data_IF_668525519605
#
_entry.id   IF_668525519605
#
_cell.length_a   1.000
_cell.length_b   1.000
_cell.length_c   1.000
_cell.angle_alpha   90.00
_cell.angle_beta   90.00
_cell.angle_gamma   90.00
#
_symmetry.space_group_name_H-M   'P 1'
#
loop_
_entity.id
_entity.type
_entity.pdbx_description
1 polymer ?
#
# COMPACT_ATOMS: atom_id res chain seq x y z
N UNK A 1 -1.36 21.80 41.20
CA UNK A 1 -1.33 20.24 40.22
C UNK A 1 -3.17 20.21 40.14
N UNK A 2 -3.06 19.97 38.67
CA UNK A 2 -4.45 19.73 38.32
C UNK A 2 -4.42 18.15 38.16
N UNK A 3 -5.50 17.53 39.34
CA UNK A 3 -6.14 16.32 39.02
C UNK A 3 -6.69 16.31 37.64
N UNK A 4 -5.82 14.93 36.93
CA UNK A 4 -6.51 14.84 35.74
C UNK A 4 -7.66 14.09 36.17
N UNK A 5 -8.81 13.92 35.56
CA UNK A 5 -9.83 13.22 35.73
C UNK A 5 -9.04 11.57 35.09
N UNK A 6 -10.33 10.91 36.03
CA UNK A 6 -9.75 8.94 36.16
C UNK A 6 -9.83 9.11 34.64
N UNK A 7 -10.35 9.39 33.55
CA UNK A 7 -10.78 8.72 32.01
C UNK A 7 -10.15 9.74 31.33
N UNK A 8 -8.85 10.58 31.85
CA UNK A 8 -7.99 11.26 30.97
C UNK A 8 -6.39 10.77 30.85
N UNK A 9 -6.12 10.86 29.99
CA UNK A 9 -4.59 10.25 29.29
C UNK A 9 -3.96 11.69 28.51
N UNK A 10 -2.37 11.60 29.60
CA UNK A 10 -2.02 12.68 28.33
C UNK A 10 -1.54 12.92 27.21
N UNK A 11 -1.68 13.15 26.24
CA UNK A 11 -1.59 13.07 24.56
C UNK A 11 -0.31 13.88 24.53
N UNK A 12 1.05 13.53 24.11
CA UNK A 12 2.33 13.37 23.44
C UNK A 12 2.32 13.78 22.05
N UNK A 13 2.40 15.42 21.96
CA UNK A 13 2.72 15.65 20.38
C UNK A 13 3.79 15.92 20.12
N UNK A 14 4.32 15.44 18.53
CA UNK A 14 5.46 15.74 17.87
C UNK A 14 6.21 16.99 17.81
N UNK A 15 5.73 18.03 18.25
CA UNK A 15 6.21 19.55 18.67
C UNK A 15 6.28 19.54 20.01
N UNK A 16 6.41 18.78 20.86
CA UNK A 16 6.73 19.02 21.97
C UNK A 16 5.62 18.85 23.32
N UNK A 17 4.41 19.22 22.87
CA UNK A 17 3.30 19.75 23.73
C UNK A 17 2.11 18.46 24.42
N UNK A 18 1.84 18.77 24.96
CA UNK A 18 1.37 17.74 25.87
C UNK A 18 0.07 18.06 26.43
N UNK A 19 -0.97 17.55 25.91
CA UNK A 19 -2.84 17.93 25.73
C UNK A 19 -3.12 16.64 26.77
N UNK A 20 -3.90 16.88 27.63
CA UNK A 20 -4.78 15.84 28.16
C UNK A 20 -6.03 15.94 27.88
N UNK A 21 -6.66 14.13 27.14
CA UNK A 21 -7.47 14.08 26.07
C UNK A 21 -8.19 13.31 26.89
N UNK A 22 -9.71 13.27 26.76
CA UNK A 22 -10.72 12.48 27.22
C UNK A 22 -11.02 11.76 25.73
N UNK A 23 -11.15 10.31 25.76
CA UNK A 23 -12.07 9.30 24.87
C UNK A 23 -13.06 9.92 24.21
N UNK A 24 -13.61 10.91 24.53
CA UNK A 24 -14.54 11.47 23.88
C UNK A 24 -13.73 12.51 23.06
N UNK A 25 -12.91 13.61 23.45
CA UNK A 25 -12.02 14.53 22.88
C UNK A 25 -11.12 13.85 21.32
N UNK A 26 -10.66 12.56 21.88
CA UNK A 26 -10.03 11.80 20.90
C UNK A 26 -10.99 11.39 19.67
N UNK A 27 -12.40 10.69 19.94
CA UNK A 27 -13.30 10.73 19.45
C UNK A 27 -13.32 11.66 18.26
N UNK A 28 -13.51 13.05 18.43
CA UNK A 28 -13.88 14.17 17.46
C UNK A 28 -13.08 14.52 16.69
N UNK A 29 -11.84 14.70 16.99
CA UNK A 29 -10.77 14.52 16.03
C UNK A 29 -10.40 13.50 15.12
N UNK A 30 -10.55 12.56 15.55
CA UNK A 30 -10.38 11.33 14.74
C UNK A 30 -11.42 10.72 13.80
N UNK A 31 -12.53 11.14 13.98
CA UNK A 31 -13.67 10.85 13.12
C UNK A 31 -14.16 11.73 12.20
N UNK A 32 -13.06 12.81 11.72
CA UNK A 32 -13.29 13.60 10.57
C UNK A 32 -14.38 13.54 9.69
N UNK A 33 -13.93 13.08 8.08
CA UNK A 33 -14.77 12.45 7.01
C UNK A 33 -15.28 11.07 7.21
N UNK A 34 -14.71 10.83 7.94
CA UNK A 34 -15.12 8.98 7.90
C UNK A 34 -16.31 8.51 8.72
N UNK A 35 -17.30 10.00 9.20
CA UNK A 35 -18.48 10.06 10.14
C UNK A 35 -19.68 8.95 9.26
N UNK A 36 -19.55 8.65 8.33
CA UNK A 36 -20.89 7.84 7.06
C UNK A 36 -20.53 6.33 7.29
N UNK A 37 -19.86 5.80 8.29
CA UNK A 37 -19.34 4.58 7.68
C UNK A 37 -19.09 3.65 9.38
N UNK A 38 -19.36 4.94 10.50
CA UNK A 38 -18.94 3.94 11.61
C UNK A 38 -20.06 4.63 12.85
N UNK A 39 -20.54 3.58 13.37
CA UNK A 39 -21.35 4.02 14.54
C UNK A 39 -20.56 5.01 15.65
N UNK A 40 -20.98 5.90 16.03
CA UNK A 40 -20.24 6.88 17.19
C UNK A 40 -19.91 6.53 18.71
N UNK A 41 -21.03 5.20 19.21
CA UNK A 41 -21.19 4.88 20.26
C UNK A 41 -20.14 3.55 20.27
N UNK A 42 -19.54 2.78 19.18
CA UNK A 42 -18.64 1.96 18.97
C UNK A 42 -17.60 2.78 19.23
N UNK A 43 -17.21 3.69 18.63
CA UNK A 43 -15.52 4.24 18.39
C UNK A 43 -15.90 5.21 19.86
N UNK A 44 -16.37 5.69 20.79
CA UNK A 44 -16.03 5.77 22.37
C UNK A 44 -16.00 4.39 23.04
N UNK A 45 -16.51 3.80 22.44
CA UNK A 45 -16.34 2.50 23.56
C UNK A 45 -15.11 1.92 23.13
N UNK A 46 -14.46 2.23 21.95
CA UNK A 46 -13.47 1.15 21.70
C UNK A 46 -12.11 2.59 22.00
N UNK A 47 -12.56 3.46 22.64
CA UNK A 47 -11.49 4.94 22.39
C UNK A 47 -11.31 4.58 24.12
N UNK A 48 -11.86 4.37 25.31
CA UNK A 48 -12.40 4.18 26.26
C UNK A 48 -11.74 2.94 26.48
N UNK A 49 -11.92 2.14 25.82
CA UNK A 49 -10.75 0.66 25.89
C UNK A 49 -9.41 0.61 25.95
N UNK A 50 -9.06 1.60 24.47
CA UNK A 50 -7.31 1.83 24.88
C UNK A 50 -7.45 2.68 25.42
N UNK A 51 -7.83 3.46 26.10
CA UNK A 51 -7.75 4.53 27.50
C UNK A 51 -7.34 3.33 28.40
N UNK A 52 -8.01 2.90 28.86
CA UNK A 52 -8.07 1.92 30.24
C UNK A 52 -7.16 1.30 29.93
N UNK A 53 -6.58 0.39 28.55
CA UNK A 53 -5.50 -0.28 28.52
C UNK A 53 -3.84 0.50 28.97
N UNK A 54 -3.74 1.35 28.41
CA UNK A 54 -2.44 1.99 28.90
C UNK A 54 -3.04 2.57 29.93
N UNK A 55 -3.88 2.97 30.43
CA UNK A 55 -3.53 3.90 31.63
C UNK A 55 -3.02 2.38 33.12
N UNK A 56 -4.55 1.26 32.74
CA UNK A 56 -4.44 0.47 33.63
C UNK A 56 -3.59 -0.85 33.65
N UNK A 57 -3.61 -1.68 32.77
CA UNK A 57 -2.67 -2.41 32.14
C UNK A 57 -1.24 -2.37 31.90
N UNK A 58 -0.92 -1.30 31.27
CA UNK A 58 0.71 -0.71 30.91
C UNK A 58 0.80 0.54 32.36
N UNK A 59 0.10 1.07 32.84
CA UNK A 59 0.37 1.96 33.98
C UNK A 59 0.63 3.52 33.46
N UNK A 60 0.73 3.58 31.92
CA UNK A 60 1.20 4.66 31.59
C UNK A 60 0.28 5.97 31.71
N UNK A 61 0.83 6.96 32.18
CA UNK A 61 0.60 8.19 32.02
C UNK A 61 0.03 9.08 30.78
N UNK A 62 0.86 9.09 30.11
CA UNK A 62 1.02 9.38 28.83
C UNK A 62 1.34 8.59 27.78
N UNK A 63 1.23 9.07 26.46
CA UNK A 63 0.86 7.94 25.20
C UNK A 63 1.40 9.10 24.19
N UNK A 64 1.95 8.98 22.78
CA UNK A 64 1.95 9.53 22.14
C UNK A 64 0.43 9.40 20.72
N UNK A 65 0.55 10.24 19.87
CA UNK A 65 -1.03 10.07 19.40
C UNK A 65 -0.75 9.14 18.27
N UNK A 66 0.38 8.68 18.05
CA UNK A 66 0.57 7.64 17.03
C UNK A 66 0.45 6.30 17.68
N UNK A 67 1.20 6.13 19.10
CA UNK A 67 0.54 4.81 19.49
C UNK A 67 -0.52 4.49 20.21
N UNK A 68 -1.10 5.62 20.42
CA UNK A 68 -2.77 5.77 20.78
C UNK A 68 -3.55 5.19 19.22
N UNK A 69 -3.29 5.91 17.99
CA UNK A 69 -4.45 5.79 17.12
C UNK A 69 -3.88 4.38 16.23
N UNK A 70 -2.84 3.82 16.52
CA UNK A 70 -2.54 2.36 16.34
C UNK A 70 -3.69 1.40 17.08
N UNK A 71 -3.10 1.43 18.79
CA UNK A 71 -3.89 0.74 19.25
C UNK A 71 -5.28 0.95 18.82
N UNK A 72 -5.60 1.86 18.68
CA UNK A 72 -7.36 2.15 18.36
C UNK A 72 -7.69 1.42 16.96
N UNK A 73 -6.90 1.67 15.99
CA UNK A 73 -7.37 0.60 14.77
C UNK A 73 -6.65 -0.86 14.87
N UNK A 74 -6.45 -1.61 16.05
CA UNK A 74 -6.10 -2.91 16.07
C UNK A 74 -7.25 -3.23 16.68
N UNK A 75 -8.32 -2.41 17.34
CA UNK A 75 -9.39 -2.65 18.42
C UNK A 75 -10.64 -2.71 17.20
N UNK A 76 -10.89 -1.69 16.79
CA UNK A 76 -11.53 -1.66 15.26
C UNK A 76 -11.46 -2.73 14.57
N UNK A 77 -10.39 -3.10 13.98
CA UNK A 77 -10.00 -4.34 12.99
C UNK A 77 -10.77 -5.91 14.02
N UNK A 78 -10.12 -5.69 15.36
CA UNK A 78 -10.73 -6.80 15.75
C UNK A 78 -12.19 -7.15 15.85
N UNK A 79 -13.06 -5.80 15.70
CA UNK A 79 -14.63 -5.50 16.01
C UNK A 79 -14.95 -5.90 14.22
N UNK A 80 -14.56 -6.21 13.60
CA UNK A 80 -14.80 -6.30 11.85
C UNK A 80 -14.79 -4.87 11.04
N UNK A 81 -14.21 -3.75 11.78
CA UNK A 81 -14.03 -2.49 11.24
C UNK A 81 -12.85 -2.72 10.07
N UNK A 82 -13.25 -2.15 8.73
CA UNK A 82 -12.04 -2.13 7.49
C UNK A 82 -11.16 -0.74 8.06
N UNK A 83 -11.20 -0.36 9.12
CA UNK A 83 -9.99 0.94 9.47
C UNK A 83 -8.56 0.50 8.53
N UNK A 84 -8.85 1.65 7.62
CA UNK A 84 -7.58 1.46 6.87
C UNK A 84 -6.59 2.75 7.46
N UNK A 85 -5.18 2.71 7.74
CA UNK A 85 -4.30 3.69 7.69
C UNK A 85 -3.99 4.16 6.62
N UNK A 86 -4.15 5.70 6.13
CA UNK A 86 -4.35 6.61 5.07
C UNK A 86 -2.95 5.91 4.80
N UNK A 87 -1.97 5.13 5.74
CA UNK A 87 -0.87 5.22 4.82
C UNK A 87 -0.64 3.41 4.69
N UNK A 88 -1.32 2.70 5.35
CA UNK A 88 -1.49 1.27 4.63
C UNK A 88 -1.69 0.34 3.38
N UNK A 89 -2.61 1.42 2.47
CA UNK A 89 -2.60 0.82 1.39
C UNK A 89 -1.33 1.09 0.71
N UNK A 90 -0.52 1.67 1.06
CA UNK A 90 0.73 1.70 0.20
C UNK A 90 2.16 0.94 0.78
N UNK A 91 2.25 0.66 2.25
CA UNK A 91 3.30 0.33 2.93
C UNK A 91 3.31 -1.40 2.53
N UNK A 92 2.20 -2.11 2.89
CA UNK A 92 2.21 -3.42 3.13
C UNK A 92 1.67 -4.39 1.30
N UNK A 93 1.45 -3.70 0.64
CA UNK A 93 1.27 -4.03 -0.85
C UNK A 93 2.76 -3.58 -1.73
N UNK A 94 3.32 -2.61 -0.90
CA UNK A 94 4.94 -2.42 -1.72
C UNK A 94 5.86 -3.41 -1.62
N UNK A 95 5.78 -3.84 -0.38
CA UNK A 95 6.84 -4.37 0.43
C UNK A 95 6.56 -6.45 0.23
N UNK A 96 5.57 -6.65 -0.43
CA UNK A 96 5.35 -7.85 -1.31
C UNK A 96 5.11 -7.88 -2.89
N UNK A 97 5.27 -6.93 -3.16
CA UNK A 97 4.78 -6.14 -4.88
C UNK A 97 6.17 -6.13 -5.78
N UNK A 98 6.72 -6.83 -6.27
CA UNK A 98 7.69 -6.32 -7.21
C UNK A 98 6.51 -5.16 -8.54
N UNK A 99 7.61 -4.35 -9.09
CA UNK A 99 7.07 -3.41 -9.80
C UNK A 99 7.58 -3.28 -10.65
N UNK A 100 7.16 -3.44 -12.01
CA UNK A 100 7.90 -3.56 -12.91
C UNK A 100 7.53 -2.75 -14.32
N UNK A 101 7.80 -1.42 -14.95
CA UNK A 101 7.34 -0.25 -15.66
C UNK A 101 8.10 -0.55 -17.14
N UNK A 102 7.29 -1.24 -17.83
CA UNK A 102 7.15 -1.13 -19.48
C UNK A 102 7.40 -0.08 -20.19
N UNK A 103 7.18 1.17 -19.86
CA UNK A 103 7.93 2.70 -20.32
C UNK A 103 8.66 2.96 -20.47
N UNK A 104 9.83 2.45 -19.07
CA UNK A 104 10.95 2.88 -18.78
C UNK A 104 11.85 1.94 -20.00
N UNK A 105 11.65 0.97 -19.52
CA UNK A 105 11.98 -0.71 -20.31
C UNK A 105 12.01 -0.24 -22.10
N UNK A 106 10.94 -0.14 -22.53
CA UNK A 106 10.81 0.95 -23.56
C UNK A 106 11.44 1.97 -24.10
N UNK A 107 11.57 2.96 -23.24
CA UNK A 107 12.02 4.41 -23.26
C UNK A 107 13.87 3.48 -23.77
N UNK A 108 14.74 2.65 -23.06
CA UNK A 108 15.76 2.48 -22.64
C UNK A 108 16.35 1.89 -23.74
N UNK A 109 15.46 0.97 -24.30
CA UNK A 109 15.41 0.14 -25.16
C UNK A 109 15.73 1.18 -26.94
N UNK A 110 14.78 2.35 -26.38
CA UNK A 110 14.83 3.20 -27.84
C UNK A 110 15.67 4.11 -27.76
N UNK A 111 16.99 3.96 -26.72
CA UNK A 111 17.81 5.08 -26.61
C UNK A 111 19.14 4.35 -27.17
N UNK A 112 19.05 2.57 -27.29
CA UNK A 112 20.14 2.50 -27.60
C UNK A 112 20.39 1.65 -29.45
N UNK A 113 19.36 2.52 -29.69
CA UNK A 113 19.57 2.69 -31.26
C UNK A 113 19.44 1.49 -32.35
N UNK A 114 19.19 0.12 -32.01
CA UNK A 114 19.05 -0.62 -33.24
C UNK A 114 18.77 -2.39 -32.39
N UNK A 115 17.60 -2.61 -32.68
CA UNK A 115 17.44 -3.97 -32.27
C UNK A 115 16.19 -3.83 -30.78
N UNK A 116 15.40 -2.45 -30.79
CA UNK A 116 14.80 -2.36 -30.04
C UNK A 116 13.49 -3.41 -29.48
N UNK A 117 13.13 -4.19 -30.19
CA UNK A 117 12.02 -5.33 -29.44
C UNK A 117 13.27 -6.48 -28.71
N UNK A 118 14.24 -6.39 -29.33
CA UNK A 118 15.31 -7.55 -28.96
C UNK A 118 15.57 -7.56 -27.88
N UNK A 119 16.09 -5.44 -27.53
CA UNK A 119 16.88 -5.14 -26.67
C UNK A 119 15.73 -4.95 -25.12
N UNK A 120 14.51 -4.80 -25.70
CA UNK A 120 13.13 -4.55 -24.66
C UNK A 120 12.78 -5.83 -24.29
N UNK A 121 12.79 -7.15 -24.89
CA UNK A 121 12.71 -8.05 -24.36
C UNK A 121 13.64 -9.17 -23.02
N UNK A 122 14.78 -8.66 -23.96
CA UNK A 122 15.69 -9.50 -22.77
C UNK A 122 16.12 -8.10 -21.31
N UNK A 123 15.70 -6.89 -21.43
CA UNK A 123 16.24 -6.18 -20.37
C UNK A 123 14.58 -6.66 -19.57
N UNK A 124 13.68 -6.35 -20.02
CA UNK A 124 11.97 -7.20 -19.65
C UNK A 124 12.50 -8.12 -18.59
N UNK A 125 13.55 -9.43 -19.35
CA UNK A 125 13.32 -10.92 -18.98
C UNK A 125 14.33 -10.72 -17.36
N UNK A 126 15.07 -9.87 -17.83
CA UNK A 126 16.56 -9.65 -16.84
C UNK A 126 15.63 -8.81 -15.46
N UNK A 127 15.36 -7.89 -15.57
CA UNK A 127 14.10 -7.03 -14.73
C UNK A 127 13.13 -8.16 -14.24
N UNK A 128 12.67 -8.70 -14.95
CA UNK A 128 11.47 -9.65 -14.12
C UNK A 128 12.33 -11.02 -13.55
N UNK A 129 13.08 -11.16 -13.88
CA UNK A 129 14.16 -12.40 -12.78
C UNK A 129 14.51 -11.46 -11.44
N UNK A 130 15.25 -10.16 -11.74
CA UNK A 130 15.97 -9.61 -10.75
C UNK A 130 14.82 -9.66 -9.79
N UNK A 131 13.54 -8.97 -10.31
CA UNK A 131 12.31 -8.78 -9.41
C UNK A 131 11.45 -10.29 -8.35
N UNK A 132 11.37 -10.99 -9.09
CA UNK A 132 11.66 -12.39 -8.48
C UNK A 132 12.05 -13.32 -7.79
N UNK A 133 13.69 -12.46 -7.70
CA UNK A 133 14.57 -12.97 -6.76
C UNK A 133 14.29 -12.95 -5.57
N UNK A 134 13.35 -11.61 -5.51
CA UNK A 134 12.68 -11.53 -3.76
C UNK A 134 11.72 -12.30 -3.36
N UNK A 135 11.06 -12.97 -4.73
CA UNK A 135 10.11 -14.41 -3.94
C UNK A 135 8.66 -12.95 -3.50
N UNK A 136 8.21 -12.02 -4.42
CA UNK A 136 7.36 -11.14 -4.10
C UNK A 136 5.93 -11.85 -4.51
N UNK A 137 4.57 -11.57 -3.60
CA UNK A 137 3.46 -12.04 -4.14
C UNK A 137 2.74 -11.70 -5.08
N UNK A 138 3.40 -10.40 -5.38
CA UNK A 138 2.32 -9.44 -6.37
C UNK A 138 3.49 -9.40 -7.19
N UNK A 139 3.08 -9.22 -8.75
CA UNK A 139 4.14 -8.79 -9.67
C UNK A 139 3.02 -7.77 -10.21
N UNK A 140 3.31 -6.20 -10.22
CA UNK A 140 2.63 -5.07 -10.71
C UNK A 140 3.18 -5.00 -12.07
N UNK A 141 3.02 -4.70 -13.21
CA UNK A 141 3.53 -4.45 -14.41
C UNK A 141 2.52 -3.21 -14.66
N UNK A 142 3.22 -1.79 -15.06
CA UNK A 142 2.72 -0.55 -15.24
C UNK A 142 3.02 -0.17 -17.19
N UNK A 143 2.66 0.77 -17.64
CA UNK A 143 3.15 0.99 -18.81
C UNK A 143 3.07 0.54 -19.98
N UNK A 144 1.78 -0.75 -20.30
CA UNK A 144 2.30 -1.49 -21.30
C UNK A 144 1.72 -0.55 -22.63
N UNK A 145 0.68 -0.11 -22.23
CA UNK A 145 0.26 0.65 -23.75
C UNK A 145 1.13 1.72 -24.47
N UNK A 146 1.87 2.14 -23.45
CA UNK A 146 2.65 3.34 -23.64
C UNK A 146 4.11 2.49 -24.58
N UNK A 147 4.38 1.41 -24.13
CA UNK A 147 5.49 0.84 -24.44
C UNK A 147 5.37 0.01 -25.74
N UNK A 148 4.18 -0.16 -26.20
CA UNK A 148 3.52 -1.04 -26.93
C UNK A 148 3.66 -0.01 -28.13
N UNK A 149 3.17 1.14 -28.20
CA UNK A 149 3.45 2.01 -29.02
C UNK A 149 4.84 2.71 -29.75
N UNK A 150 5.87 2.98 -28.74
CA UNK A 150 6.73 2.98 -28.62
C UNK A 150 7.67 2.10 -29.19
N UNK A 151 7.83 0.37 -29.15
CA UNK A 151 7.96 -0.22 -29.92
C UNK A 151 7.53 -0.50 -31.28
N UNK A 152 6.27 0.07 -31.45
CA UNK A 152 6.05 -0.14 -32.98
C UNK A 152 6.48 0.83 -33.10
N UNK A 153 6.56 2.20 -33.01
CA UNK A 153 6.43 3.22 -33.40
C UNK A 153 5.53 4.15 -34.01
N UNK A 154 4.44 3.47 -33.38
CA UNK A 154 3.36 3.84 -33.78
C UNK A 154 2.22 5.21 -32.87
N UNK A 155 1.81 6.27 -33.87
CA UNK A 155 1.43 7.42 -33.44
C UNK A 155 -0.36 7.08 -32.52
N UNK A 156 -0.93 5.98 -33.30
CA UNK A 156 -2.40 5.14 -33.43
C UNK A 156 -2.43 4.15 -33.05
N UNK A 157 -3.49 3.63 -32.24
CA UNK A 157 -3.32 1.67 -32.10
C UNK A 157 -4.03 1.05 -33.50
N UNK A 158 -2.89 0.33 -33.79
CA UNK A 158 -3.28 -0.79 -34.99
C UNK A 158 -2.55 -2.20 -34.45
N UNK A 159 -3.49 -3.12 -35.64
CA UNK A 159 -3.32 -4.33 -35.45
C UNK A 159 -2.25 -4.93 -35.05
N UNK A 160 -0.80 -4.31 -35.44
CA UNK A 160 0.46 -4.66 -35.05
C UNK A 160 0.57 -4.57 -33.28
N UNK A 161 -0.23 -2.99 -32.88
CA UNK A 161 -0.03 -2.78 -31.41
C UNK A 161 -0.55 -3.82 -30.41
N UNK A 162 -1.82 -4.73 -31.34
CA UNK A 162 -2.72 -5.46 -30.61
C UNK A 162 -1.82 -6.66 -30.78
N UNK A 163 -0.99 -7.22 -31.63
CA UNK A 163 -0.26 -8.25 -32.10
C UNK A 163 0.92 -8.31 -30.85
N UNK A 164 1.45 -7.07 -30.43
CA UNK A 164 2.61 -7.15 -29.44
C UNK A 164 1.93 -6.92 -28.28
N UNK A 165 1.29 -6.56 -28.18
CA UNK A 165 0.66 -6.52 -26.66
C UNK A 165 0.17 -7.68 -26.28
N UNK A 166 -0.19 -8.36 -26.81
CA UNK A 166 -1.10 -9.88 -26.59
C UNK A 166 0.13 -10.69 -26.17
N UNK A 167 1.46 -10.77 -27.10
CA UNK A 167 2.87 -11.26 -27.38
C UNK A 167 3.68 -10.73 -25.48
N UNK A 168 3.15 -9.49 -25.42
CA UNK A 168 3.85 -9.22 -23.96
C UNK A 168 3.28 -9.87 -22.74
N UNK A 169 1.44 -9.98 -22.72
CA UNK A 169 0.84 -10.35 -22.22
C UNK A 169 1.17 -11.86 -21.98
N UNK A 170 1.14 -12.36 -22.84
CA UNK A 170 1.22 -13.88 -23.06
C UNK A 170 2.49 -13.96 -22.10
N UNK A 171 3.61 -13.80 -22.52
CA UNK A 171 4.99 -13.80 -21.91
C UNK A 171 5.01 -13.42 -20.69
N UNK A 172 4.35 -12.42 -19.92
CA UNK A 172 4.31 -12.27 -18.62
C UNK A 172 3.38 -13.06 -17.65
N UNK A 173 2.41 -13.95 -18.55
CA UNK A 173 1.60 -15.50 -18.19
C UNK A 173 2.52 -16.12 -17.44
N UNK A 174 3.05 -16.48 -18.49
CA UNK A 174 3.53 -17.77 -18.78
C UNK A 174 4.67 -17.35 -18.16
N UNK A 175 5.69 -16.60 -17.13
CA UNK A 175 6.32 -16.30 -16.17
C UNK A 175 5.91 -16.66 -14.99
N UNK A 176 4.79 -15.81 -14.75
CA UNK A 176 3.38 -16.02 -13.86
C UNK A 176 3.45 -17.74 -13.13
N UNK A 177 2.87 -18.38 -14.46
CA UNK A 177 2.17 -19.53 -14.36
C UNK A 177 3.38 -20.66 -13.86
N UNK A 178 4.65 -20.23 -14.47
CA UNK A 178 5.98 -21.59 -13.98
C UNK A 178 6.15 -21.00 -12.46
N UNK A 179 5.90 -20.01 -12.56
CA UNK A 179 6.28 -19.47 -10.97
C UNK A 179 4.88 -20.01 -9.71
N UNK A 180 4.02 -19.57 -10.02
CA UNK A 180 2.77 -20.24 -9.49
C UNK A 180 2.76 -21.80 -9.28
N UNK A 181 3.48 -22.65 -9.58
CA UNK A 181 4.15 -23.68 -9.41
C UNK A 181 4.71 -24.00 -8.21
N UNK A 182 5.91 -22.72 -7.61
CA UNK A 182 6.82 -22.90 -6.73
C UNK A 182 6.23 -21.55 -5.73
N UNK A 183 5.31 -20.60 -6.11
CA UNK A 183 5.26 -19.74 -4.86
C UNK A 183 3.71 -19.56 -5.04
N UNK A 184 3.14 -18.58 -3.77
CA UNK A 184 1.88 -17.65 -4.40
C UNK A 184 1.99 -16.58 -5.19
N UNK A 185 2.13 -16.11 -6.39
CA UNK A 185 2.56 -15.07 -6.72
C UNK A 185 0.81 -14.87 -7.71
N UNK A 186 0.63 -13.73 -7.95
CA UNK A 186 -0.09 -12.53 -8.67
C UNK A 186 0.20 -11.30 -9.33
N UNK A 187 -0.56 -11.65 -10.93
CA UNK A 187 -0.12 -10.69 -11.99
C UNK A 187 -1.47 -9.62 -12.01
N UNK A 188 -0.67 -8.41 -11.91
CA UNK A 188 -1.25 -7.38 -12.01
C UNK A 188 -1.31 -5.93 -13.06
N UNK A 189 -1.81 -6.09 -13.96
CA UNK A 189 -1.23 -5.15 -15.23
C UNK A 189 -2.16 -3.64 -15.24
N UNK A 190 -1.46 -2.81 -15.06
CA UNK A 190 -2.09 -1.34 -14.72
C UNK A 190 -1.72 -0.23 -15.88
#
# INVERSE_FOLDING_TARGET
MIQLHTDCLVFETSDGDSIPCSAQDVTVELLGDALHELDPFMVTEAAEAVLYHFKVDLGRSSVSVAEFTQALEIILRGFGFKVMAADEEDDISKKQAAETNLDEIAHEAHKSGDGLEMVFFCTLRDQIHADLHGKPQLLRVKGLRSAVKKLTGAKQWSPRCQKLNDQIVEYLRDIVARHQQEAKLTLMIV
#
